data_IF_425553378733
#
_entry.id   IF_425553378733
#
_cell.length_a   1.000
_cell.length_b   1.000
_cell.length_c   1.000
_cell.angle_alpha   90.00
_cell.angle_beta   90.00
_cell.angle_gamma   90.00
#
_symmetry.space_group_name_H-M   'P 1'
#
loop_
_entity.id
_entity.type
_entity.pdbx_description
1 polymer ?
#
# COMPACT_ATOMS: atom_id res chain seq x y z
N UNK A 1 21.03 30.78 -36.48
CA UNK A 1 21.58 30.26 -35.37
C UNK A 1 20.28 29.91 -34.29
N UNK A 2 19.56 30.30 -33.53
CA UNK A 2 18.57 30.50 -32.66
C UNK A 2 17.38 29.45 -33.07
N UNK A 3 17.03 28.96 -33.98
CA UNK A 3 15.95 28.15 -34.49
C UNK A 3 16.90 26.59 -34.10
N UNK A 4 18.14 26.41 -34.74
CA UNK A 4 18.68 25.17 -34.35
C UNK A 4 19.48 24.80 -32.89
N UNK A 5 19.44 26.08 -32.62
CA UNK A 5 20.13 26.09 -30.97
C UNK A 5 18.84 25.52 -30.20
N UNK A 6 17.22 26.05 -30.15
CA UNK A 6 15.96 25.85 -29.62
C UNK A 6 15.88 24.32 -30.52
N UNK A 7 16.05 23.76 -31.49
CA UNK A 7 15.93 22.16 -31.80
C UNK A 7 16.83 21.26 -30.88
N UNK A 8 18.03 21.68 -30.44
CA UNK A 8 19.20 20.77 -30.15
C UNK A 8 18.58 20.86 -28.50
N UNK A 9 18.06 22.04 -27.80
CA UNK A 9 17.53 22.00 -26.54
C UNK A 9 16.53 21.04 -26.46
N UNK A 10 15.63 20.96 -27.12
CA UNK A 10 14.52 20.36 -27.41
C UNK A 10 14.81 18.53 -26.97
N UNK A 11 15.59 17.96 -28.18
CA UNK A 11 15.96 16.79 -28.20
C UNK A 11 16.52 16.60 -27.38
N UNK A 12 17.50 17.20 -26.39
CA UNK A 12 18.50 16.71 -24.84
C UNK A 12 17.29 16.56 -23.97
N UNK A 13 16.28 17.86 -23.89
CA UNK A 13 15.61 17.24 -22.83
C UNK A 13 14.37 16.31 -23.10
N UNK A 14 13.83 16.10 -24.10
CA UNK A 14 13.18 14.47 -24.64
C UNK A 14 13.93 13.63 -24.34
N UNK A 15 15.33 13.19 -24.52
CA UNK A 15 15.87 11.95 -23.96
C UNK A 15 16.53 11.98 -22.71
N UNK A 16 16.86 13.26 -22.17
CA UNK A 16 16.87 13.24 -20.37
C UNK A 16 15.71 13.25 -20.07
N UNK A 17 14.83 13.16 -20.41
CA UNK A 17 13.05 12.80 -19.61
C UNK A 17 12.71 11.43 -19.83
N UNK A 18 13.47 10.90 -21.20
CA UNK A 18 13.19 9.59 -21.18
C UNK A 18 14.11 8.41 -20.24
N UNK A 19 15.04 9.04 -19.64
CA UNK A 19 15.93 8.44 -19.18
C UNK A 19 15.96 8.50 -17.60
N UNK A 20 15.33 9.65 -17.00
CA UNK A 20 14.81 9.71 -15.96
C UNK A 20 13.21 9.04 -15.15
N UNK A 21 12.37 8.91 -16.51
CA UNK A 21 11.43 7.90 -16.15
C UNK A 21 11.59 6.97 -16.59
N UNK A 22 12.81 5.96 -17.06
CA UNK A 22 13.00 4.57 -17.01
C UNK A 22 13.28 4.69 -15.37
N UNK A 23 14.20 5.45 -14.96
CA UNK A 23 14.82 5.17 -14.07
C UNK A 23 14.35 5.31 -12.70
N UNK A 24 13.09 5.83 -12.84
CA UNK A 24 12.10 6.00 -12.07
C UNK A 24 10.96 5.25 -11.91
N UNK A 25 10.64 4.27 -13.04
CA UNK A 25 9.99 3.70 -12.92
C UNK A 25 10.28 1.89 -12.19
N UNK A 26 11.74 1.87 -12.32
CA UNK A 26 12.72 1.09 -11.89
C UNK A 26 12.60 1.28 -10.14
N UNK A 27 12.28 2.34 -9.83
CA UNK A 27 11.98 2.76 -8.59
C UNK A 27 10.87 2.94 -8.18
N UNK A 28 9.82 1.61 -8.18
CA UNK A 28 9.10 1.30 -7.17
C UNK A 28 8.87 1.63 -6.19
N UNK A 29 9.03 2.62 -5.27
CA UNK A 29 9.01 2.71 -4.11
C UNK A 29 7.97 0.98 -3.17
N UNK A 30 8.46 -0.18 -3.51
CA UNK A 30 8.25 -1.08 -2.86
C UNK A 30 8.16 -0.69 -1.59
N UNK A 31 7.02 -0.96 -0.41
CA UNK A 31 7.04 -0.98 0.88
C UNK A 31 8.15 -2.00 0.94
N UNK A 32 9.70 -1.97 1.87
CA UNK A 32 10.43 -2.83 1.93
C UNK A 32 9.29 -4.08 2.88
N UNK A 33 9.91 -5.35 2.50
CA UNK A 33 9.24 -6.54 2.66
C UNK A 33 8.72 -5.89 4.35
N UNK A 34 10.19 -5.88 4.88
CA UNK A 34 10.66 -5.45 6.64
C UNK A 34 9.20 -4.56 6.94
N UNK A 35 8.10 -3.52 6.27
CA UNK A 35 7.56 -2.72 6.59
C UNK A 35 6.19 -3.31 6.85
N UNK A 36 6.13 -4.76 6.00
CA UNK A 36 5.09 -5.54 6.27
C UNK A 36 5.30 -6.32 7.31
N UNK A 37 6.55 -6.86 7.33
CA UNK A 37 6.83 -8.24 8.26
C UNK A 37 6.58 -7.12 9.81
N UNK A 38 6.87 -6.01 10.09
CA UNK A 38 6.71 -5.06 11.01
C UNK A 38 5.33 -5.01 11.20
N UNK A 39 4.90 -4.30 10.60
CA UNK A 39 2.93 -4.67 10.54
C UNK A 39 2.57 -5.90 11.21
N UNK A 40 3.18 -6.91 9.91
CA UNK A 40 2.26 -8.40 10.61
C UNK A 40 2.83 -8.88 12.34
N UNK A 41 4.37 -8.86 12.59
CA UNK A 41 4.62 -8.57 13.83
C UNK A 41 4.34 -7.72 15.11
N UNK A 42 3.55 -6.44 14.48
CA UNK A 42 3.28 -5.48 15.24
C UNK A 42 1.40 -6.42 15.74
N UNK A 43 0.52 -7.09 15.16
CA UNK A 43 -0.39 -7.25 15.07
C UNK A 43 -0.51 -9.22 15.38
N UNK A 44 0.70 -9.51 15.43
CA UNK A 44 0.78 -11.17 15.08
C UNK A 44 1.28 -11.76 17.13
N UNK A 45 0.03 -11.63 17.77
CA UNK A 45 -0.41 -11.56 18.78
C UNK A 45 -1.12 -11.25 19.66
N UNK A 46 -2.35 -10.81 18.35
CA UNK A 46 -4.16 -10.42 18.57
C UNK A 46 -4.59 -11.73 18.27
N UNK A 47 -4.40 -12.43 19.30
CA UNK A 47 -5.35 -14.08 18.96
C UNK A 47 -6.87 -13.53 19.35
N UNK A 48 -7.37 -12.76 19.05
CA UNK A 48 -9.12 -12.12 18.75
C UNK A 48 -9.50 -11.14 17.93
N UNK A 49 -9.07 -11.96 16.59
CA UNK A 49 -9.23 -11.18 15.72
C UNK A 49 -11.44 -10.92 15.58
N UNK A 50 -12.09 -10.85 16.47
CA UNK A 50 -13.52 -10.58 16.44
C UNK A 50 -13.69 -9.74 17.68
N UNK A 51 -14.78 -8.69 17.13
CA UNK A 51 -15.20 -7.75 17.96
C UNK A 51 -16.77 -7.87 18.17
N UNK A 52 -16.99 -7.84 19.01
CA UNK A 52 -18.86 -8.14 19.45
C UNK A 52 -19.41 -6.94 19.88
N UNK A 53 -20.09 -6.67 18.96
CA UNK A 53 -20.80 -5.17 19.86
C UNK A 53 -22.10 -5.25 19.87
N UNK A 54 -22.91 -4.50 20.93
CA UNK A 54 -24.56 -4.60 21.29
C UNK A 54 -24.77 -5.75 21.99
N UNK A 55 -26.17 -5.91 22.01
CA UNK A 55 -27.29 -6.94 23.20
C UNK A 55 -27.75 -7.32 21.71
N UNK A 56 -27.74 -8.72 21.21
CA UNK A 56 -28.56 -8.45 20.01
C UNK A 56 -28.55 -10.54 19.70
N UNK A 57 -29.12 -11.03 18.36
CA UNK A 57 -29.38 -12.27 17.93
C UNK A 57 -28.53 -13.00 17.85
N UNK A 58 -27.20 -12.24 17.31
CA UNK A 58 -25.87 -12.34 16.24
C UNK A 58 -25.20 -13.56 17.83
N UNK A 59 -24.49 -14.59 16.98
CA UNK A 59 -23.71 -15.65 18.00
C UNK A 59 -22.20 -14.68 18.06
N UNK A 60 -21.53 -14.59 19.07
CA UNK A 60 -20.24 -14.61 19.08
C UNK A 60 -19.69 -15.14 20.26
N UNK A 61 -19.27 -16.23 19.53
CA UNK A 61 -18.56 -17.17 20.25
C UNK A 61 -19.02 -18.04 21.97
N UNK A 62 -20.49 -17.46 21.94
CA UNK A 62 -21.31 -17.67 23.11
C UNK A 62 -21.91 -17.08 23.51
N UNK A 63 -21.93 -15.27 23.40
CA UNK A 63 -22.42 -14.29 23.81
C UNK A 63 -23.61 -14.03 22.44
N UNK A 64 -24.31 -13.45 22.78
CA UNK A 64 -25.51 -12.76 22.24
C UNK A 64 -25.44 -11.78 21.53
N UNK A 65 -24.86 -10.66 20.46
CA UNK A 65 -24.48 -9.41 20.03
C UNK A 65 -25.22 -8.92 18.96
N UNK A 66 -25.35 -7.76 18.71
CA UNK A 66 -26.07 -6.96 17.63
C UNK A 66 -25.25 -7.33 16.09
N UNK A 67 -24.29 -6.69 16.60
CA UNK A 67 -22.26 -7.09 15.65
C UNK A 67 -21.64 -8.23 16.02
N UNK A 68 -21.15 -8.59 14.47
CA UNK A 68 -20.07 -9.42 15.27
C UNK A 68 -18.77 -8.88 13.78
N UNK A 69 -17.93 -8.04 14.21
CA UNK A 69 -16.25 -8.09 12.66
C UNK A 69 -15.46 -8.67 13.33
N UNK A 70 -14.92 -9.88 12.33
CA UNK A 70 -13.70 -10.81 11.98
C UNK A 70 -12.58 -9.90 11.23
N UNK A 71 -11.52 -9.83 11.33
CA UNK A 71 -10.53 -9.22 11.29
C UNK A 71 -10.28 -9.99 9.76
N UNK A 72 -9.27 -8.96 8.76
CA UNK A 72 -8.91 -9.00 7.30
C UNK A 72 -7.35 -10.13 7.94
N UNK A 73 -7.67 -11.42 7.20
CA UNK A 73 -6.58 -11.45 6.34
C UNK A 73 -5.96 -11.33 5.19
N UNK A 74 -4.86 -10.63 4.78
CA UNK A 74 -4.25 -9.90 4.18
C UNK A 74 -3.15 -11.13 3.78
N UNK A 75 -3.55 -11.85 2.45
CA UNK A 75 -2.95 -13.33 2.10
C UNK A 75 -2.61 -12.55 0.91
#
# INVERSE_FOLDING_TARGET
>A
MKKRVSAVVIVLVCLGGVACIKTLSTSSVGLPQLAFDNIEALASGESSAYRCYGIGDVDCHGDKVDKMYSGYSLK
#
